data_IF_801203923026
#
_entry.id   IF_801203923026
#
_cell.length_a   1.000
_cell.length_b   1.000
_cell.length_c   1.000
_cell.angle_alpha   90.00
_cell.angle_beta   90.00
_cell.angle_gamma   90.00
#
_symmetry.space_group_name_H-M   'P 1'
#
loop_
_entity.id
_entity.type
_entity.pdbx_description
1 polymer ?
#
# COMPACT_ATOMS: atom_id res chain seq x y z
N UNK A 1 -11.27 14.91 -8.04
CA UNK A 1 -10.52 14.02 -9.43
C UNK A 1 -9.68 15.64 -10.23
N UNK A 2 -8.76 15.44 -10.85
CA UNK A 2 -8.41 16.35 -11.88
C UNK A 2 -6.59 15.94 -12.45
N UNK A 3 -7.22 14.93 -13.50
CA UNK A 3 -6.15 14.47 -14.16
C UNK A 3 -5.69 15.55 -15.30
N UNK A 4 -3.96 15.87 -14.53
CA UNK A 4 -3.27 16.86 -15.62
C UNK A 4 -2.37 16.17 -16.31
N UNK A 5 -2.04 16.42 -17.52
CA UNK A 5 -0.65 15.95 -18.59
C UNK A 5 -0.09 17.10 -18.44
N UNK A 6 1.25 16.35 -17.75
CA UNK A 6 2.30 17.20 -18.55
C UNK A 6 3.17 16.45 -20.21
N UNK A 7 3.03 16.80 -20.92
CA UNK A 7 4.09 16.98 -21.79
C UNK A 7 5.45 17.93 -21.63
N UNK A 8 6.35 17.50 -21.50
CA UNK A 8 7.41 17.99 -22.13
C UNK A 8 9.09 17.57 -21.42
N UNK A 9 9.50 16.65 -22.64
CA UNK A 9 11.22 16.20 -22.33
C UNK A 9 11.75 17.63 -23.26
N UNK A 10 12.65 18.21 -22.57
CA UNK A 10 13.39 18.77 -23.62
C UNK A 10 14.94 19.00 -22.97
N UNK A 11 15.92 18.53 -22.76
CA UNK A 11 17.18 19.15 -22.64
C UNK A 11 18.48 18.93 -23.92
N UNK A 12 18.96 19.99 -24.04
CA UNK A 12 19.89 19.95 -25.27
C UNK A 12 21.11 20.48 -24.51
N UNK A 13 22.07 19.22 -24.56
CA UNK A 13 23.35 19.99 -24.88
C UNK A 13 24.07 20.97 -24.19
N UNK A 14 25.70 21.18 -24.21
CA UNK A 14 26.76 20.05 -24.48
C UNK A 14 27.93 20.56 -23.31
N UNK A 15 29.23 19.26 -23.27
CA UNK A 15 30.27 19.86 -22.88
C UNK A 15 31.57 18.62 -22.34
N UNK A 16 31.99 17.80 -23.29
CA UNK A 16 33.57 17.19 -22.87
C UNK A 16 33.81 18.20 -21.58
N UNK A 17 35.00 16.76 -21.05
CA UNK A 17 36.25 16.90 -21.65
C UNK A 17 37.20 15.54 -20.50
N UNK A 18 37.40 14.59 -21.01
CA UNK A 18 39.04 14.19 -20.70
C UNK A 18 39.49 13.10 -19.47
N UNK A 19 39.98 12.33 -19.20
CA UNK A 19 40.90 11.47 -20.04
C UNK A 19 41.99 10.32 -18.96
N UNK A 20 42.19 9.20 -19.25
CA UNK A 20 42.90 8.01 -19.43
C UNK A 20 43.32 8.08 -17.62
N UNK A 21 43.93 6.53 -17.19
CA UNK A 21 44.50 5.44 -17.79
C UNK A 21 45.25 4.40 -16.79
N UNK A 22 45.25 3.44 -16.53
CA UNK A 22 45.75 2.08 -17.39
C UNK A 22 45.57 0.60 -16.56
N UNK A 23 46.61 -0.22 -16.98
CA UNK A 23 45.52 -2.08 -16.69
C UNK A 23 46.61 -2.57 -16.31
N UNK A 24 45.89 -4.26 -15.69
CA UNK A 24 46.97 -5.64 -15.79
C UNK A 24 45.69 -6.60 -15.96
N UNK A 25 46.03 -7.42 -17.28
CA UNK A 25 46.13 -8.90 -17.28
C UNK A 25 45.51 -10.07 -16.12
N UNK A 26 44.36 -10.80 -16.80
CA UNK A 26 44.53 -12.12 -18.01
C UNK A 26 44.92 -13.29 -16.92
N UNK A 27 44.90 -14.54 -17.19
CA UNK A 27 43.76 -15.53 -17.44
C UNK A 27 43.90 -16.76 -16.63
N UNK A 28 43.36 -17.81 -17.01
CA UNK A 28 41.92 -18.50 -16.89
C UNK A 28 41.52 -20.20 -15.64
N UNK A 29 40.72 -20.34 -15.73
CA UNK A 29 40.27 -21.96 -15.37
C UNK A 29 39.03 -22.04 -15.88
N UNK A 30 39.00 -23.34 -16.39
CA UNK A 30 38.20 -23.96 -16.95
C UNK A 30 36.72 -24.97 -16.17
N UNK A 31 35.94 -25.11 -16.82
CA UNK A 31 34.34 -25.58 -16.71
C UNK A 31 34.39 -27.24 -17.01
N UNK A 32 33.43 -28.21 -16.50
CA UNK A 32 31.63 -28.03 -16.33
C UNK A 32 30.57 -28.75 -15.75
N UNK A 33 29.31 -28.32 -15.68
CA UNK A 33 28.43 -29.47 -15.27
C UNK A 33 27.98 -30.22 -14.16
N UNK A 34 27.26 -30.24 -13.80
CA UNK A 34 25.87 -30.23 -14.38
C UNK A 34 24.72 -30.06 -13.44
N UNK A 35 23.40 -29.69 -13.15
CA UNK A 35 21.93 -29.92 -12.96
C UNK A 35 21.64 -30.51 -11.00
N UNK A 36 21.13 -29.57 -10.77
CA UNK A 36 19.47 -30.00 -9.87
C UNK A 36 18.98 -28.01 -9.83
N UNK A 37 18.14 -28.81 -10.11
CA UNK A 37 16.66 -27.14 -10.51
C UNK A 37 15.65 -28.25 -9.46
N UNK A 38 15.00 -27.81 -8.28
CA UNK A 38 14.11 -28.60 -7.52
C UNK A 38 12.59 -26.94 -7.67
N UNK A 39 11.76 -27.35 -8.58
CA UNK A 39 10.77 -26.80 -8.48
C UNK A 39 9.85 -27.75 -7.59
N UNK A 40 8.68 -26.79 -6.61
CA UNK A 40 7.84 -26.87 -5.85
C UNK A 40 7.02 -26.07 -6.23
N UNK A 41 5.59 -27.51 -6.64
CA UNK A 41 4.40 -27.17 -6.77
C UNK A 41 3.66 -27.87 -6.15
N UNK A 42 2.38 -27.44 -5.35
CA UNK A 42 1.69 -28.50 -4.94
C UNK A 42 0.99 -29.57 -5.89
N UNK A 43 0.61 -30.76 -4.69
CA UNK A 43 -0.56 -31.93 -5.00
C UNK A 43 0.44 -33.34 -5.03
N UNK A 44 0.17 -34.28 -4.41
CA UNK A 44 -0.23 -35.50 -4.86
C UNK A 44 0.43 -36.03 -3.33
N UNK A 45 -0.87 -36.92 -3.45
CA UNK A 45 -1.35 -37.65 -2.00
C UNK A 45 -0.56 -38.94 -1.37
N UNK A 46 -0.55 -39.21 -0.14
CA UNK A 46 -0.02 -39.78 0.50
C UNK A 46 -0.99 -39.85 2.22
N UNK A 47 -1.66 -41.34 1.91
CA UNK A 47 -2.69 -41.43 2.76
C UNK A 47 -1.59 -42.50 4.16
N UNK A 48 -1.85 -42.45 5.39
CA UNK A 48 -1.72 -43.11 6.12
C UNK A 48 -2.94 -43.62 7.51
N UNK A 49 -3.49 -44.32 7.74
CA UNK A 49 -3.78 -45.09 8.47
C UNK A 49 -3.51 -44.56 9.89
N UNK A 50 -4.45 -44.51 11.21
CA UNK A 50 -5.25 -45.53 12.03
C UNK A 50 -5.69 -44.38 13.15
N UNK A 51 -7.16 -44.95 13.27
CA UNK A 51 -7.94 -45.36 14.47
C UNK A 51 -7.77 -44.17 15.50
N UNK A 52 -9.04 -43.75 16.18
CA UNK A 52 -10.03 -43.23 17.12
C UNK A 52 -10.87 -42.84 16.93
N UNK A 53 -12.21 -43.68 16.54
CA UNK A 53 -13.02 -43.72 17.99
C UNK A 53 -12.90 -43.19 19.35
N UNK A 54 -14.30 -42.28 19.55
CA UNK A 54 -14.34 -41.61 20.06
C UNK A 54 -14.66 -40.24 19.93
N UNK A 55 -15.75 -39.09 19.70
CA UNK A 55 -16.57 -38.58 21.11
C UNK A 55 -18.03 -38.59 20.63
N UNK A 56 -19.37 -39.26 20.54
CA UNK A 56 -20.07 -38.90 20.73
C UNK A 56 -20.20 -38.47 21.84
N UNK A 57 -21.45 -37.38 22.23
CA UNK A 57 -22.02 -36.07 23.02
C UNK A 57 -22.44 -34.65 22.54
N UNK A 58 -23.58 -34.21 22.39
CA UNK A 58 -24.16 -32.92 22.96
C UNK A 58 -24.09 -32.75 21.25
N UNK A 59 -25.69 -33.55 20.77
CA UNK A 59 -26.10 -32.62 19.68
C UNK A 59 -27.82 -32.66 20.61
N UNK A 60 -27.95 -32.52 21.57
CA UNK A 60 -29.32 -32.88 22.10
C UNK A 60 -29.37 -30.91 22.90
N UNK A 61 -29.01 -30.08 22.33
CA UNK A 61 -29.20 -28.81 23.14
C UNK A 61 -29.98 -27.20 21.77
N UNK A 62 -30.32 -28.01 20.88
CA UNK A 62 -31.22 -27.36 19.93
C UNK A 62 -32.54 -27.36 19.48
N UNK A 63 -33.68 -27.82 20.35
CA UNK A 63 -35.05 -28.10 20.25
C UNK A 63 -35.59 -27.59 21.30
N UNK A 64 -35.57 -26.75 22.15
CA UNK A 64 -35.88 -25.99 23.21
C UNK A 64 -36.13 -24.42 23.05
N UNK A 65 -35.58 -24.00 22.42
CA UNK A 65 -35.60 -22.15 22.04
C UNK A 65 -36.80 -21.93 21.02
N UNK A 66 -37.70 -22.70 20.17
CA UNK A 66 -38.53 -22.32 19.26
C UNK A 66 -39.85 -22.54 19.99
N UNK A 67 -39.99 -23.08 21.38
CA UNK A 67 -41.51 -22.67 21.88
C UNK A 67 -41.72 -21.41 22.64
N UNK A 68 -40.92 -20.75 22.90
CA UNK A 68 -41.08 -19.19 23.26
C UNK A 68 -41.30 -17.83 22.93
N UNK A 69 -41.37 -17.82 21.54
CA UNK A 69 -41.35 -16.94 20.42
C UNK A 69 -42.69 -16.58 20.07
N UNK A 70 -43.82 -17.00 20.69
CA UNK A 70 -45.08 -16.58 19.34
C UNK A 70 -46.23 -16.30 20.08
N UNK A 71 -46.07 -15.67 21.32
CA UNK A 71 -46.56 -15.36 22.48
C UNK A 71 -46.45 -13.98 22.43
N UNK A 72 -45.50 -13.25 21.56
CA UNK A 72 -45.27 -11.55 21.77
C UNK A 72 -45.75 -11.30 20.09
N UNK A 73 -46.28 -11.28 19.81
CA UNK A 73 -46.76 -10.84 18.21
C UNK A 73 -47.85 -10.49 18.44
N UNK A 74 -48.51 -10.52 19.62
CA UNK A 74 -49.94 -9.98 19.39
C UNK A 74 -50.50 -8.66 20.08
N UNK A 75 -49.42 -8.03 20.35
CA UNK A 75 -49.58 -6.45 21.19
C UNK A 75 -48.91 -5.32 20.33
N UNK A 76 -48.20 -5.70 19.66
CA UNK A 76 -47.73 -4.41 18.17
C UNK A 76 -48.86 -4.01 17.06
N UNK A 77 -49.96 -3.64 17.43
CA UNK A 77 -50.51 -3.37 16.36
C UNK A 77 -51.77 -2.38 16.96
N UNK A 78 -51.44 -1.23 18.00
CA UNK A 78 -52.06 -0.36 18.61
C UNK A 78 -51.53 1.09 19.13
N UNK A 79 -50.12 1.35 18.81
CA UNK A 79 -49.43 2.21 18.91
C UNK A 79 -48.74 2.73 17.08
N UNK A 80 -49.72 3.63 16.10
CA UNK A 80 -48.95 4.34 15.49
C UNK A 80 -48.93 5.86 16.59
N UNK A 81 -47.68 6.10 17.18
CA UNK A 81 -47.56 7.14 17.44
C UNK A 81 -46.25 7.93 16.87
N UNK A 82 -46.44 8.92 15.90
CA UNK A 82 -45.14 9.46 14.80
C UNK A 82 -44.11 9.25 15.52
N UNK A 83 -43.14 8.39 15.29
CA UNK A 83 -41.60 8.10 15.71
C UNK A 83 -40.97 9.59 15.98
N UNK A 84 -40.81 10.18 16.39
CA UNK A 84 -40.01 11.91 16.36
C UNK A 84 -38.73 11.21 15.17
N UNK A 85 -38.45 12.33 14.61
CA UNK A 85 -37.15 12.29 13.67
C UNK A 85 -36.00 12.01 14.08
N UNK A 86 -34.81 11.32 13.81
CA UNK A 86 -33.71 10.91 15.08
C UNK A 86 -32.98 12.17 14.48
N UNK A 87 -32.61 12.77 15.77
CA UNK A 87 -31.93 14.05 15.75
C UNK A 87 -30.75 13.59 15.57
N UNK A 88 -30.62 14.68 14.45
CA UNK A 88 -29.08 14.61 13.91
C UNK A 88 -27.96 14.46 15.47
N UNK A 89 -27.37 13.31 15.83
CA UNK A 89 -26.43 12.88 16.80
C UNK A 89 -25.07 14.00 16.88
N UNK A 90 -25.39 15.52 17.67
CA UNK A 90 -24.40 16.45 17.94
C UNK A 90 -23.45 15.59 17.94
N UNK A 91 -21.98 15.39 17.05
CA UNK A 91 -21.37 14.81 17.25
C UNK A 91 -19.88 15.58 18.27
N UNK A 92 -19.79 15.18 19.48
CA UNK A 92 -18.78 15.56 20.24
C UNK A 92 -17.62 15.46 19.17
N UNK A 93 -16.48 16.05 19.78
CA UNK A 93 -14.98 16.08 18.96
C UNK A 93 -14.78 14.82 19.54
N UNK A 94 -13.71 14.28 18.80
CA UNK A 94 -13.27 13.01 18.76
C UNK A 94 -12.20 13.58 20.29
N UNK A 95 -11.37 12.42 21.15
CA UNK A 95 -10.52 13.00 22.70
C UNK A 95 -9.38 12.42 21.62
N UNK A 96 -9.29 12.17 20.46
CA UNK A 96 -7.55 12.31 20.12
C UNK A 96 -8.10 11.56 18.18
N UNK A 97 -7.13 12.27 17.75
CA UNK A 97 -6.17 12.33 16.39
C UNK A 97 -4.96 11.62 16.06
N UNK A 98 -5.04 10.45 15.70
CA UNK A 98 -3.51 9.85 15.40
C UNK A 98 -3.48 9.92 13.64
N UNK A 99 -2.61 10.80 14.15
CA UNK A 99 -2.25 11.21 11.86
C UNK A 99 -0.83 10.29 11.88
N UNK A 100 -0.90 9.97 10.53
CA UNK A 100 0.23 9.32 10.14
C UNK A 100 0.43 10.07 8.93
N UNK A 101 2.23 9.60 8.61
CA UNK A 101 2.92 10.94 7.70
C UNK A 101 4.08 10.44 7.48
N UNK A 102 4.89 10.76 6.32
CA UNK A 102 6.22 10.18 6.35
C UNK A 102 7.20 11.18 6.62
N UNK A 103 8.55 11.45 7.25
CA UNK A 103 9.33 11.91 7.33
C UNK A 103 9.87 12.45 6.00
N UNK A 104 9.45 12.69 5.52
CA UNK A 104 10.24 13.47 3.90
C UNK A 104 9.27 14.70 3.67
N UNK A 105 9.83 15.48 2.15
CA UNK A 105 9.28 16.35 1.64
C UNK A 105 7.89 16.86 1.08
N UNK A 106 7.75 15.30 0.19
CA UNK A 106 6.44 14.87 -0.03
C UNK A 106 5.03 15.27 0.96
N UNK A 107 5.19 15.11 2.47
CA UNK A 107 4.44 15.50 3.26
C UNK A 107 4.42 16.62 3.71
N UNK A 108 5.39 17.15 3.18
CA UNK A 108 5.76 18.50 3.80
C UNK A 108 4.74 19.31 4.72
N UNK A 109 3.37 18.91 4.31
CA UNK A 109 1.75 20.20 4.77
C UNK A 109 1.47 19.30 6.22
N UNK A 110 2.24 18.19 6.21
CA UNK A 110 2.53 17.30 7.64
C UNK A 110 3.10 17.66 8.71
N UNK A 111 4.14 17.56 7.96
CA UNK A 111 5.99 18.35 8.93
C UNK A 111 5.51 19.49 9.27
N UNK A 112 4.85 21.11 8.49
CA UNK A 112 4.60 21.80 8.96
C UNK A 112 3.81 21.72 10.10
N UNK A 113 2.58 21.88 9.69
CA UNK A 113 1.24 20.92 10.66
C UNK A 113 1.68 20.81 12.07
N UNK A 114 2.68 19.74 12.05
CA UNK A 114 3.07 19.67 13.24
C UNK A 114 3.84 20.05 13.42
N UNK A 115 4.63 20.25 13.29
CA UNK A 115 6.08 21.00 13.89
C UNK A 115 5.78 22.24 14.42
N UNK A 116 5.06 23.12 13.43
CA UNK A 116 4.55 24.40 14.06
C UNK A 116 2.99 24.56 14.99
N UNK A 117 3.01 23.38 15.52
CA UNK A 117 1.73 23.16 16.15
C UNK A 117 -0.15 23.35 15.55
N UNK A 118 0.26 24.06 14.24
CA UNK A 118 -1.21 24.13 12.96
C UNK A 118 -2.22 23.25 13.55
N UNK A 119 -1.74 21.77 13.10
CA UNK A 119 -3.05 21.04 13.35
C UNK A 119 -3.34 20.97 14.86
N UNK A 120 -3.02 20.56 15.42
CA UNK A 120 -3.32 20.89 16.83
C UNK A 120 -4.00 21.89 17.21
N UNK A 121 -3.75 22.74 16.35
CA UNK A 121 -4.27 24.26 16.92
C UNK A 121 -5.62 24.05 16.17
N UNK A 122 -6.02 23.87 15.31
CA UNK A 122 -7.50 23.74 14.63
C UNK A 122 -8.14 22.19 15.20
N UNK A 123 -7.51 21.67 15.69
CA UNK A 123 -8.18 20.89 16.30
C UNK A 123 -9.16 20.63 17.73
N UNK A 124 -8.98 21.92 18.29
CA UNK A 124 -9.01 22.24 19.70
C UNK A 124 -8.84 21.54 20.67
N UNK A 125 -10.04 20.49 21.09
CA UNK A 125 -9.54 19.78 22.12
C UNK A 125 -9.18 18.68 22.26
N UNK A 126 -9.26 18.02 20.73
CA UNK A 126 -8.93 16.68 20.14
C UNK A 126 -7.53 16.62 20.42
N UNK A 127 -6.89 15.78 21.07
CA UNK A 127 -5.96 15.43 20.85
C UNK A 127 -4.89 14.95 19.99
N UNK A 128 -3.80 15.83 19.47
CA UNK A 128 -3.40 15.16 18.73
C UNK A 128 -1.73 13.93 18.73
N UNK A 129 -2.11 12.76 18.00
CA UNK A 129 -0.49 12.07 17.73
C UNK A 129 -0.56 11.32 16.77
N UNK A 130 0.90 11.40 16.58
CA UNK A 130 1.66 10.94 15.01
C UNK A 130 2.23 10.00 15.29
N UNK A 131 2.15 9.35 13.98
CA UNK A 131 3.42 8.25 14.00
C UNK A 131 3.76 8.36 12.39
N UNK A 132 5.14 8.06 12.70
CA UNK A 132 5.75 8.15 10.91
C UNK A 132 5.76 6.79 10.50
N UNK A 133 5.94 7.07 9.22
CA UNK A 133 5.75 5.82 8.22
C UNK A 133 6.68 6.17 7.25
N UNK A 134 7.64 4.70 6.48
CA UNK A 134 8.33 5.02 5.71
C UNK A 134 7.85 4.58 4.11
N UNK A 135 6.49 4.21 4.11
CA UNK A 135 5.68 3.97 2.94
C UNK A 135 4.29 3.72 2.66
N UNK A 136 3.20 3.84 1.88
CA UNK A 136 2.07 3.67 1.91
C UNK A 136 1.32 2.36 2.06
N UNK A 137 2.00 1.75 1.96
CA UNK A 137 1.26 -0.01 2.33
C UNK A 137 1.39 -0.37 3.82
N UNK A 138 2.45 0.19 4.44
CA UNK A 138 2.46 0.08 5.95
C UNK A 138 1.45 0.90 6.38
N UNK A 139 1.05 2.64 6.16
CA UNK A 139 0.41 3.32 6.60
C UNK A 139 -1.22 3.04 6.33
N UNK A 140 -1.39 2.08 5.03
CA UNK A 140 -2.96 1.83 5.01
C UNK A 140 -2.95 0.40 6.13
N UNK A 141 -1.82 -0.59 6.03
CA UNK A 141 -2.26 -1.64 7.00
C UNK A 141 -2.61 -0.77 8.51
N UNK A 142 -2.09 0.38 8.95
CA UNK A 142 -2.11 0.98 10.31
C UNK A 142 -3.31 1.80 10.10
N UNK A 143 -4.11 2.13 8.81
CA UNK A 143 -5.50 2.45 8.43
C UNK A 143 -6.14 1.62 9.44
N UNK A 144 -6.32 0.37 8.41
CA UNK A 144 -7.18 -0.24 8.51
C UNK A 144 -7.26 -1.65 9.95
N UNK A 145 -5.79 -1.15 10.56
CA UNK A 145 -5.62 -2.23 11.84
C UNK A 145 -6.43 -1.45 13.66
N UNK A 146 -6.92 0.02 12.28
CA UNK A 146 -7.31 0.96 13.70
C UNK A 146 -5.88 1.81 14.60
N UNK A 147 -4.91 1.92 14.07
CA UNK A 147 -3.53 2.05 14.59
C UNK A 147 -3.89 3.67 14.60
N UNK A 148 -3.59 4.07 13.75
CA UNK A 148 -4.26 5.56 13.22
C UNK A 148 -5.64 6.22 12.44
N UNK A 149 -5.78 7.26 12.49
CA UNK A 149 -7.25 7.14 12.00
C UNK A 149 -7.42 8.19 10.71
N UNK A 150 -6.28 9.11 10.56
CA UNK A 150 -5.97 9.40 9.41
C UNK A 150 -4.50 9.71 8.64
N UNK A 151 -4.34 9.44 7.34
CA UNK A 151 -2.96 9.13 7.02
C UNK A 151 -2.39 10.64 5.64
N UNK A 152 -1.40 11.13 5.68
CA UNK A 152 -0.96 11.59 4.41
C UNK A 152 -1.08 10.21 3.34
N UNK A 153 -1.43 10.27 2.32
CA UNK A 153 -0.86 8.75 1.37
C UNK A 153 -0.31 9.27 0.10
N UNK A 154 0.15 8.49 -0.67
CA UNK A 154 0.28 8.62 -1.93
C UNK A 154 -1.01 8.24 -2.49
N UNK A 155 -1.02 8.42 -3.89
CA UNK A 155 -2.32 7.85 -4.79
C UNK A 155 -2.22 6.73 -5.20
N UNK A 156 -1.73 5.85 -5.07
CA UNK A 156 -1.64 4.42 -5.26
C UNK A 156 -2.05 3.62 -3.93
N UNK A 157 -1.16 3.63 -2.99
CA UNK A 157 -2.22 2.91 -1.72
C UNK A 157 -3.54 3.42 -1.69
N UNK A 158 -3.96 4.74 -1.48
CA UNK A 158 -5.30 5.19 -1.33
C UNK A 158 -6.21 4.41 -2.21
N UNK A 159 -5.82 4.89 -3.33
CA UNK A 159 -6.48 3.85 -4.42
C UNK A 159 -6.67 2.31 -4.15
N UNK A 160 -6.04 1.99 -3.87
CA UNK A 160 -5.28 0.34 -3.76
C UNK A 160 -6.46 0.00 -2.79
N UNK A 161 -6.60 0.32 -1.30
CA UNK A 161 -7.21 0.32 -0.33
C UNK A 161 -8.51 0.52 -0.30
N UNK A 162 -9.07 1.98 -1.23
CA UNK A 162 -10.46 2.25 -1.84
C UNK A 162 -11.16 1.42 -2.50
N UNK A 163 -10.27 0.78 -3.73
CA UNK A 163 -10.40 -0.13 -4.59
C UNK A 163 -10.99 -1.82 -3.71
N UNK A 164 -10.04 -2.30 -3.12
CA UNK A 164 -10.07 -3.25 -2.42
C UNK A 164 -10.93 -3.30 -1.12
N UNK A 165 -11.53 -2.47 -0.35
CA UNK A 165 -13.01 -2.29 0.62
C UNK A 165 -13.61 -1.91 -0.29
N UNK A 166 -13.99 -1.57 -1.56
CA UNK A 166 -14.61 -0.79 -1.91
C UNK A 166 -15.25 0.17 -1.28
N UNK A 167 -14.57 1.26 -1.06
CA UNK A 167 -14.72 2.84 -0.44
C UNK A 167 -15.23 2.10 1.16
N UNK A 168 -14.93 1.13 1.57
CA UNK A 168 -15.48 1.17 3.53
C UNK A 168 -13.78 1.02 4.37
N UNK A 169 -12.39 1.19 3.70
CA UNK A 169 -11.75 1.15 4.93
C UNK A 169 -11.23 2.51 5.02
N UNK A 170 -10.81 3.53 3.61
CA UNK A 170 -10.68 4.79 3.56
C UNK A 170 -11.34 5.50 3.10
N UNK A 171 -11.53 6.79 3.10
CA UNK A 171 -11.89 8.10 2.38
C UNK A 171 -11.16 9.16 2.45
N UNK A 172 -11.07 9.48 1.25
CA UNK A 172 -10.42 10.51 0.64
C UNK A 172 -10.60 12.35 0.76
N UNK A 173 -9.87 12.88 1.87
CA UNK A 173 -10.53 14.36 2.05
C UNK A 173 -10.25 15.50 1.12
N UNK A 174 -8.49 15.44 1.05
CA UNK A 174 -8.11 16.29 0.27
C UNK A 174 -6.99 16.01 0.01
N UNK A 175 -6.38 16.88 -1.45
CA UNK A 175 -5.28 16.60 -2.18
C UNK A 175 -3.91 17.27 -0.89
N UNK A 176 -2.72 16.97 -0.75
CA UNK A 176 -1.83 17.32 0.21
C UNK A 176 -0.65 17.67 -0.83
N UNK A 177 -0.44 17.42 -1.81
CA UNK A 177 0.96 17.55 -2.49
C UNK A 177 0.24 16.90 -4.32
N UNK A 178 1.40 18.02 -5.17
CA UNK A 178 1.23 17.17 -6.68
C UNK A 178 2.85 17.15 -7.25
N UNK A 179 2.69 17.01 -8.61
CA UNK A 179 3.99 16.74 -9.21
C UNK A 179 4.42 15.69 -9.90
N UNK A 180 4.31 14.37 -8.73
CA UNK A 180 4.17 13.23 -9.28
C UNK A 180 5.67 12.30 -8.01
N UNK A 181 6.41 11.25 -9.19
CA UNK A 181 7.47 10.90 -8.82
C UNK A 181 8.55 10.92 -10.13
N UNK A 182 9.86 11.29 -9.73
CA UNK A 182 10.57 10.81 -10.77
C UNK A 182 11.79 10.24 -11.11
N UNK A 183 12.43 9.01 -11.93
CA UNK A 183 13.29 8.42 -11.54
C UNK A 183 14.71 8.92 -11.68
N UNK A 184 15.15 9.12 -10.94
CA UNK A 184 16.80 9.59 -10.43
C UNK A 184 17.56 8.34 -10.88
N UNK A 185 18.46 8.99 -12.14
CA UNK A 185 19.39 7.49 -12.85
C UNK A 185 21.36 8.05 -12.88
N UNK A 186 22.09 7.46 -12.44
CA UNK A 186 23.63 8.15 -13.02
C UNK A 186 23.98 8.48 -14.29
N UNK A 187 24.89 9.47 -14.54
CA UNK A 187 25.43 9.52 -15.85
C UNK A 187 25.81 8.56 -16.48
N UNK A 188 25.11 9.30 -17.62
CA UNK A 188 25.68 7.61 -19.16
C UNK A 188 24.43 6.95 -19.50
N UNK A 189 23.21 6.98 -18.48
CA UNK A 189 22.05 6.70 -18.92
C UNK A 189 20.99 8.05 -19.33
N UNK A 190 20.74 8.17 -20.60
CA UNK A 190 20.10 8.96 -21.52
C UNK A 190 18.69 8.67 -22.00
N UNK A 191 18.27 7.28 -21.99
CA UNK A 191 16.92 6.93 -22.79
C UNK A 191 16.92 5.70 -21.79
N UNK A 192 15.73 5.84 -21.69
CA UNK A 192 14.98 4.32 -21.30
C UNK A 192 15.43 2.60 -21.76
N UNK A 193 16.24 2.86 -23.42
CA UNK A 193 16.67 1.58 -23.55
C UNK A 193 18.13 1.33 -22.71
N UNK A 194 18.64 2.82 -21.89
CA UNK A 194 19.99 2.47 -21.26
C UNK A 194 19.78 1.59 -20.15
N UNK A 195 18.24 1.80 -20.06
CA UNK A 195 18.23 0.72 -18.73
C UNK A 195 17.48 -0.68 -18.48
N UNK A 196 17.66 -1.10 -19.87
CA UNK A 196 18.10 -2.77 -20.53
C UNK A 196 18.85 -3.39 -19.99
N UNK A 197 18.99 -4.56 -18.99
CA UNK A 197 19.44 -5.44 -17.99
C UNK A 197 19.95 -4.85 -16.66
N UNK A 198 19.52 -3.55 -16.54
CA UNK A 198 19.85 -2.99 -15.14
C UNK A 198 18.77 -3.24 -14.15
N UNK A 199 19.18 -2.85 -13.14
CA UNK A 199 18.41 -3.20 -11.32
C UNK A 199 17.88 -1.76 -11.40
N UNK A 200 16.82 -1.57 -11.06
CA UNK A 200 16.29 0.01 -10.44
C UNK A 200 15.77 -0.56 -9.16
N UNK A 201 16.14 0.65 -8.24
CA UNK A 201 15.39 0.48 -7.17
C UNK A 201 14.23 1.44 -6.65
N UNK A 202 13.22 0.66 -5.71
CA UNK A 202 11.64 1.76 -5.44
C UNK A 202 11.45 1.30 -4.10
N UNK A 203 10.50 2.84 -3.32
CA UNK A 203 10.45 2.46 -1.70
C UNK A 203 10.03 0.88 -1.10
N UNK A 204 9.19 0.82 -2.16
CA UNK A 204 8.01 -0.52 -1.39
C UNK A 204 7.70 -0.84 -2.46
N UNK A 205 7.18 -2.39 -2.20
CA UNK A 205 6.45 -2.86 -3.61
C UNK A 205 4.95 -2.10 -3.28
N UNK A 206 4.35 -2.06 -4.26
CA UNK A 206 3.05 -1.38 -4.68
C UNK A 206 2.68 -0.16 -3.99
N UNK A 207 3.93 0.70 -3.42
CA UNK A 207 4.02 2.16 -3.47
C UNK A 207 3.82 2.53 -4.79
N UNK A 208 3.40 3.70 -4.46
CA UNK A 208 3.28 5.08 -5.86
C UNK A 208 4.39 5.27 -6.56
N UNK A 209 5.65 5.34 -6.15
CA UNK A 209 6.88 5.27 -6.59
C UNK A 209 7.37 3.99 -8.04
N UNK A 210 7.08 2.52 -6.64
CA UNK A 210 7.04 1.35 -7.68
C UNK A 210 6.19 1.36 -8.54
N UNK A 211 5.06 1.53 -8.57
CA UNK A 211 3.78 1.16 -9.76
C UNK A 211 3.76 2.53 -10.11
N UNK A 212 4.43 3.74 -10.28
CA UNK A 212 4.52 4.54 -11.55
C UNK A 212 5.78 4.07 -12.11
N UNK A 213 6.82 3.72 -11.42
CA UNK A 213 7.96 2.97 -12.46
C UNK A 213 7.68 2.14 -13.00
N UNK A 214 7.30 1.39 -12.72
CA UNK A 214 6.39 -0.14 -13.45
C UNK A 214 5.55 0.23 -14.73
N UNK A 215 4.81 1.36 -14.68
CA UNK A 215 4.07 1.91 -15.56
C UNK A 215 4.25 2.86 -16.35
N UNK A 216 6.01 3.52 -15.84
CA UNK A 216 6.45 4.00 -17.17
C UNK A 216 7.38 3.23 -17.95
N UNK A 217 8.02 1.86 -17.15
CA UNK A 217 8.92 1.02 -18.16
C UNK A 217 7.79 0.58 -19.07
N UNK A 218 6.48 0.24 -19.13
CA UNK A 218 5.78 -0.72 -19.80
C UNK A 218 5.29 -0.12 -20.70
N UNK A 219 5.24 1.39 -20.33
CA UNK A 219 5.08 2.53 -21.84
C UNK A 219 6.43 2.04 -22.24
N UNK A 220 7.62 2.62 -22.07
CA UNK A 220 9.08 2.20 -22.87
C UNK A 220 8.77 0.76 -23.25
N UNK A 221 8.22 -0.13 -23.26
CA UNK A 221 8.23 -1.31 -23.88
C UNK A 221 8.92 -2.68 -22.75
N UNK A 222 9.70 -1.94 -22.09
CA UNK A 222 10.29 -2.78 -21.28
C UNK A 222 9.56 -3.30 -19.83
N UNK A 223 9.94 -5.26 -20.48
CA UNK A 223 8.98 -5.72 -19.83
C UNK A 223 9.67 -5.89 -17.76
N UNK A 224 8.85 -5.63 -17.12
CA UNK A 224 9.25 -5.96 -15.61
C UNK A 224 8.05 -6.92 -14.50
N UNK A 225 8.70 -7.04 -13.64
CA UNK A 225 8.53 -8.52 -12.77
C UNK A 225 8.10 -8.13 -11.36
N UNK A 226 7.25 -8.43 -10.13
CA UNK A 226 6.80 -7.99 -9.40
C UNK A 226 8.06 -9.04 -8.30
N UNK A 227 8.34 -9.91 -8.90
CA UNK A 227 9.21 -11.08 -8.43
C UNK A 227 10.62 -11.11 -8.75
N UNK A 228 10.64 -9.94 -9.47
CA UNK A 228 12.26 -9.34 -10.37
C UNK A 228 12.34 -10.09 -11.87
N UNK A 229 12.85 -9.74 -12.62
CA UNK A 229 13.35 -10.42 -13.89
C UNK A 229 12.92 -9.27 -15.38
N UNK A 230 12.78 -9.96 -16.26
CA UNK A 230 12.26 -9.09 -17.42
C UNK A 230 13.46 -8.14 -17.98
N UNK A 231 13.13 -7.49 -18.82
CA UNK A 231 14.14 -6.22 -19.38
C UNK A 231 14.72 -5.57 -18.16
N UNK A 232 13.80 -5.29 -17.31
CA UNK A 232 14.90 -4.11 -16.27
C UNK A 232 14.29 -4.98 -14.87
N UNK A 233 15.08 -5.21 -13.99
CA UNK A 233 14.95 -5.57 -12.60
C UNK A 233 14.59 -4.48 -11.74
N UNK A 234 13.15 -4.46 -10.95
CA UNK A 234 13.22 -3.57 -10.04
C UNK A 234 13.46 -4.36 -8.31
N UNK A 235 14.44 -3.55 -7.92
CA UNK A 235 14.44 -4.20 -6.35
C UNK A 235 13.59 -2.93 -5.49
N UNK A 236 13.05 -3.06 -4.66
CA UNK A 236 11.59 -2.75 -4.00
C UNK A 236 12.40 -2.42 -2.78
N UNK A 237 12.77 -1.74 -1.97
CA UNK A 237 13.33 -1.80 -0.89
C UNK A 237 13.18 -0.46 0.04
N UNK A 238 12.89 -0.84 1.40
CA UNK A 238 12.40 0.13 2.11
C UNK A 238 13.39 1.67 2.51
N UNK A 239 12.30 2.98 2.32
CA UNK A 239 13.29 4.03 2.61
C UNK A 239 14.05 4.23 3.33
#
# INVERSE_FOLDING_TARGET
MLLYTPKVLSVRLPGTYFRHAHPRRNTPVSSPNDKSTTRIVAGDGGKPSRRRALQIGVAAGLVVLVGGGAAVASVVAKNNEAQPAVAAALTTPAAELKLGYFGNVTHAPALVGVSKGLIAKELGTTKLTTQIFNAGPAAVEALNAGAIDAAYLGPNPAINSFVQSKGASVSIIAGAASGGAQLVVRPGITSAADLKGKTLASPQLGGTQDVALRAWLGKQGLKTSAAGGGDVAINPTEN
#
